data_IF_005606990753
#
_entry.id   IF_005606990753
#
_cell.length_a   1.000
_cell.length_b   1.000
_cell.length_c   1.000
_cell.angle_alpha   90.00
_cell.angle_beta   90.00
_cell.angle_gamma   90.00
#
_symmetry.space_group_name_H-M   'P 1'
#
loop_
_entity.id
_entity.type
_entity.pdbx_description
1 polymer ?
#
# COMPACT_ATOMS: atom_id res chain seq x y z
N UNK A 1 7.32 -10.39 10.53
CA UNK A 1 6.72 -9.35 10.40
C UNK A 1 4.86 -9.64 11.19
N UNK A 2 4.41 -9.19 11.72
CA UNK A 2 3.10 -9.65 12.33
C UNK A 2 1.97 -8.29 11.64
N UNK A 3 0.87 -8.70 10.82
CA UNK A 3 -0.03 -8.17 9.85
C UNK A 3 -0.47 -7.17 10.82
N UNK A 4 -0.74 -5.88 10.74
CA UNK A 4 -1.67 -4.96 11.09
C UNK A 4 -2.72 -4.10 9.88
N UNK A 5 -4.21 -4.22 10.34
CA UNK A 5 -4.97 -3.48 9.67
C UNK A 5 -4.99 -2.14 8.86
N UNK A 6 -5.01 -1.81 8.26
CA UNK A 6 -4.53 -1.00 7.63
C UNK A 6 -6.20 -0.13 6.79
N UNK A 7 -5.83 1.27 6.32
CA UNK A 7 -7.43 2.10 5.56
C UNK A 7 -7.44 1.32 4.23
N UNK A 8 -8.90 0.97 3.83
CA UNK A 8 -9.33 0.12 2.76
C UNK A 8 -9.22 -1.62 3.03
N UNK A 9 -8.65 -1.79 4.22
CA UNK A 9 -9.35 -3.60 4.15
C UNK A 9 -10.39 -4.01 4.72
N UNK A 10 -11.27 -4.71 3.68
CA UNK A 10 -12.00 -5.55 3.86
C UNK A 10 -12.12 -6.64 5.38
N UNK A 11 -12.89 -6.16 6.50
CA UNK A 11 -12.90 -6.88 7.19
C UNK A 11 -14.53 -7.45 7.18
N UNK A 12 -14.73 -9.29 7.55
CA UNK A 12 -15.50 -9.97 8.21
C UNK A 12 -15.54 -10.07 9.78
N UNK A 13 -16.59 -9.02 10.22
CA UNK A 13 -16.75 -9.07 12.35
C UNK A 13 -17.94 -9.85 12.46
N UNK A 14 -17.85 -11.29 12.88
CA UNK A 14 -18.85 -12.38 13.44
C UNK A 14 -18.99 -11.64 14.94
N UNK A 15 -19.96 -12.49 15.61
CA UNK A 15 -20.65 -12.46 17.10
C UNK A 15 -21.15 -13.81 16.89
N UNK A 16 -20.40 -14.81 17.46
CA UNK A 16 -21.54 -15.72 18.21
C UNK A 16 -22.75 -15.76 18.68
N UNK A 17 -23.34 -16.79 18.17
CA UNK A 17 -25.24 -16.60 18.68
C UNK A 17 -25.58 -15.09 18.51
N UNK A 18 -24.83 -14.00 17.73
CA UNK A 18 -25.56 -13.33 16.93
C UNK A 18 -25.27 -13.13 15.85
N UNK A 19 -26.05 -13.21 14.91
CA UNK A 19 -25.60 -12.99 13.89
C UNK A 19 -26.41 -11.83 12.79
N UNK A 20 -27.08 -11.45 13.85
CA UNK A 20 -27.93 -9.29 13.59
C UNK A 20 -26.81 -8.91 13.54
N UNK A 21 -25.77 -9.31 14.62
CA UNK A 21 -24.40 -8.25 14.13
C UNK A 21 -23.57 -8.33 13.31
N UNK A 22 -23.45 -9.56 12.67
CA UNK A 22 -22.49 -9.79 11.85
C UNK A 22 -22.25 -8.94 10.85
N UNK A 23 -21.34 -8.14 10.41
CA UNK A 23 -20.80 -7.13 9.24
C UNK A 23 -19.43 -7.19 8.39
N UNK A 24 -19.74 -7.05 7.22
CA UNK A 24 -18.83 -7.26 6.29
C UNK A 24 -18.26 -5.14 6.66
N UNK A 25 -16.92 -5.29 6.84
CA UNK A 25 -16.71 -3.38 6.73
C UNK A 25 -15.79 -3.21 6.30
N UNK A 26 -15.39 -2.06 5.39
CA UNK A 26 -14.31 -1.27 5.16
C UNK A 26 -13.78 -0.71 6.15
N UNK A 27 -12.24 -0.65 6.35
CA UNK A 27 -11.90 0.34 7.35
C UNK A 27 -11.46 1.78 6.41
N UNK A 28 -12.22 3.07 6.46
CA UNK A 28 -12.36 3.95 6.20
C UNK A 28 -11.05 4.63 6.00
N UNK A 29 -11.33 6.19 5.54
CA UNK A 29 -9.69 6.62 5.45
C UNK A 29 -9.30 7.26 6.83
N UNK A 30 -10.19 7.66 7.71
CA UNK A 30 -9.86 8.24 8.87
C UNK A 30 -9.54 7.03 9.92
N UNK A 31 -9.54 5.98 9.39
CA UNK A 31 -9.08 4.56 10.57
C UNK A 31 -10.02 3.89 11.10
N UNK A 32 -11.16 4.36 11.25
CA UNK A 32 -12.29 3.73 11.58
C UNK A 32 -13.03 2.55 10.81
N UNK A 33 -13.58 1.91 11.43
CA UNK A 33 -14.89 0.96 11.30
C UNK A 33 -16.07 1.11 12.03
N UNK A 34 -17.07 1.28 11.36
CA UNK A 34 -18.53 1.53 11.89
C UNK A 34 -19.15 -0.08 12.25
N UNK A 35 -19.41 -0.30 13.82
CA UNK A 35 -20.06 -1.55 13.95
C UNK A 35 -21.13 -1.52 14.93
N UNK A 36 -21.82 -2.59 14.69
CA UNK A 36 -23.50 -2.31 15.23
C UNK A 36 -23.36 -2.30 16.96
N UNK A 37 -24.29 -1.77 17.79
CA UNK A 37 -24.23 -1.30 18.86
C UNK A 37 -22.87 -0.81 19.41
N UNK A 38 -21.78 -0.26 19.00
CA UNK A 38 -20.33 -0.14 19.78
C UNK A 38 -20.29 0.96 19.10
N UNK A 39 -20.75 1.70 17.56
CA UNK A 39 -20.48 2.64 16.72
C UNK A 39 -19.35 2.47 16.17
N UNK A 40 -18.36 3.76 15.81
CA UNK A 40 -17.04 4.02 15.69
C UNK A 40 -16.01 3.23 16.51
N UNK A 41 -15.02 2.71 15.57
CA UNK A 41 -13.67 2.10 15.99
C UNK A 41 -12.62 1.92 15.52
N UNK A 42 -12.11 3.01 16.23
CA UNK A 42 -10.46 2.94 15.52
C UNK A 42 -9.66 1.80 15.39
N UNK A 43 -9.68 1.42 14.27
CA UNK A 43 -8.83 -0.04 13.59
C UNK A 43 -7.30 -0.24 12.88
N UNK A 44 -7.85 1.16 11.88
CA UNK A 44 -5.76 1.33 11.74
C UNK A 44 -4.86 1.02 12.54
N UNK A 45 -4.08 -0.11 12.26
CA UNK A 45 -2.42 -0.40 13.09
C UNK A 45 -2.72 -1.42 14.00
N UNK A 46 -4.12 -1.84 14.35
CA UNK A 46 -4.30 -3.30 15.42
C UNK A 46 -4.09 -4.18 14.47
N UNK A 47 -3.87 -5.49 14.97
CA UNK A 47 -4.18 -6.88 14.55
C UNK A 47 -5.71 -6.75 14.55
N UNK A 48 -6.09 -7.96 13.77
CA UNK A 48 -7.34 -9.25 13.78
C UNK A 48 -7.60 -9.10 15.51
N UNK A 49 -6.86 -9.46 16.47
CA UNK A 49 -7.18 -10.44 17.75
C UNK A 49 -7.49 -8.72 18.36
N UNK A 50 -6.75 -7.93 18.34
CA UNK A 50 -6.96 -6.78 19.17
C UNK A 50 -7.85 -6.25 18.83
N UNK A 51 -8.76 -5.71 17.55
CA UNK A 51 -9.88 -5.33 16.99
C UNK A 51 -11.11 -6.52 17.73
N UNK A 52 -10.82 -7.53 17.58
CA UNK A 52 -11.79 -8.37 18.00
C UNK A 52 -12.06 -8.12 19.50
N UNK A 53 -11.01 -8.22 20.24
CA UNK A 53 -10.60 -7.72 21.37
C UNK A 53 -11.77 -6.83 22.13
N UNK A 54 -11.47 -5.11 21.20
CA UNK A 54 -11.87 -3.97 21.64
C UNK A 54 -13.19 -3.82 21.62
N UNK A 55 -14.00 -5.01 20.36
CA UNK A 55 -15.22 -4.88 20.06
C UNK A 55 -15.90 -6.10 21.09
N UNK A 56 -15.27 -6.86 21.52
CA UNK A 56 -15.59 -7.85 22.97
C UNK A 56 -15.89 -7.00 23.67
N UNK A 57 -15.04 -6.11 24.50
CA UNK A 57 -15.08 -5.46 25.72
C UNK A 57 -16.40 -4.47 25.59
N UNK A 58 -16.26 -3.59 24.56
CA UNK A 58 -17.54 -2.63 23.94
C UNK A 58 -18.97 -3.43 24.42
N UNK A 59 -18.98 -4.76 23.46
CA UNK A 59 -20.31 -5.49 23.85
C UNK A 59 -20.72 -5.86 24.72
N UNK A 60 -19.17 -6.28 25.74
CA UNK A 60 -19.74 -6.87 27.15
C UNK A 60 -20.73 -5.86 28.07
N UNK A 61 -20.85 -4.77 27.77
CA UNK A 61 -21.74 -3.72 28.82
C UNK A 61 -23.35 -4.50 28.32
N UNK A 62 -23.78 -5.01 27.05
CA UNK A 62 -24.71 -4.99 26.27
C UNK A 62 -25.36 -6.39 26.25
N UNK A 63 -24.24 -7.30 25.80
CA UNK A 63 -24.55 -8.33 25.33
C UNK A 63 -23.06 -9.68 26.88
N UNK A 64 -24.04 -10.76 27.72
CA UNK A 64 -23.17 -11.36 28.28
C UNK A 64 -22.58 -12.40 27.41
N UNK A 65 -20.87 -12.31 27.97
CA UNK A 65 -19.78 -12.83 27.64
C UNK A 65 -19.75 -13.00 26.14
N UNK A 66 -19.94 -12.04 25.02
CA UNK A 66 -19.38 -11.90 23.47
C UNK A 66 -18.57 -12.76 22.91
N UNK A 67 -18.29 -13.59 22.39
CA UNK A 67 -16.92 -14.03 21.68
C UNK A 67 -17.59 -13.42 19.84
N UNK A 68 -16.37 -12.57 20.06
CA UNK A 68 -16.30 -11.66 18.40
C UNK A 68 -14.53 -12.74 17.87
N UNK A 69 -15.19 -12.42 16.55
CA UNK A 69 -14.35 -12.64 15.08
C UNK A 69 -14.07 -11.93 14.72
N UNK A 70 -12.87 -11.89 14.23
CA UNK A 70 -12.14 -10.66 12.93
C UNK A 70 -11.47 -11.42 11.85
N UNK A 71 -11.99 -11.51 10.73
CA UNK A 71 -11.18 -12.21 9.57
C UNK A 71 -11.48 -11.11 8.23
N UNK A 72 -9.77 -11.06 7.86
CA UNK A 72 -9.21 -9.95 6.86
C UNK A 72 -9.81 -10.62 5.17
N UNK A 73 -10.89 -10.37 4.63
CA UNK A 73 -11.10 -10.79 3.48
C UNK A 73 -10.24 -10.10 2.31
N UNK A 74 -9.99 -9.03 2.74
CA UNK A 74 -9.37 -7.95 1.60
C UNK A 74 -8.36 -7.19 2.23
N UNK A 75 -7.06 -7.45 1.49
CA UNK A 75 -5.96 -6.00 1.81
C UNK A 75 -6.46 -4.93 0.99
N UNK A 76 -6.86 -3.83 2.18
CA UNK A 76 -7.18 -2.49 0.99
C UNK A 76 -5.97 -2.08 0.12
N UNK A 77 -6.28 -1.13 -0.82
CA UNK A 77 -5.71 -0.80 -2.34
C UNK A 77 -3.92 -0.25 -2.02
N UNK A 78 -3.07 -0.71 -1.06
CA UNK A 78 -2.03 -0.26 -0.75
C UNK A 78 -1.41 -1.03 -1.83
N UNK A 79 -0.68 0.22 -2.63
CA UNK A 79 -0.32 0.27 -4.20
C UNK A 79 0.66 0.86 -4.12
N UNK A 80 2.08 0.11 -5.28
CA UNK A 80 3.10 0.32 -5.21
C UNK A 80 2.75 0.93 -6.65
N UNK A 81 3.49 1.57 -7.49
CA UNK A 81 3.60 2.30 -8.71
C UNK A 81 5.38 2.04 -9.66
N UNK A 82 4.91 1.13 -10.62
CA UNK A 82 6.06 0.64 -11.35
C UNK A 82 6.15 1.78 -13.08
N UNK A 83 6.78 2.46 -13.13
CA UNK A 83 6.65 3.63 -14.38
C UNK A 83 8.01 3.48 -14.86
N UNK A 84 8.08 4.41 -16.05
CA UNK A 84 9.21 4.44 -17.00
C UNK A 84 10.01 3.19 -18.17
N UNK A 85 11.03 2.96 -18.16
CA UNK A 85 11.14 2.08 -19.15
C UNK A 85 11.01 0.42 -18.54
N UNK A 86 10.01 -0.12 -17.98
CA UNK A 86 9.60 -1.47 -17.83
C UNK A 86 8.32 -2.01 -18.92
N UNK A 87 8.11 -3.32 -18.94
CA UNK A 87 7.28 -3.47 -19.86
C UNK A 87 5.92 -2.95 -19.93
N UNK A 88 5.07 -2.91 -18.52
CA UNK A 88 4.07 -2.85 -18.18
C UNK A 88 3.98 -1.81 -17.25
N UNK A 89 4.23 -0.32 -17.12
CA UNK A 89 4.40 0.61 -16.65
C UNK A 89 2.26 0.61 -15.79
N UNK A 90 2.64 0.98 -14.62
CA UNK A 90 1.00 0.72 -13.81
C UNK A 90 1.58 0.74 -12.25
N UNK A 91 0.35 0.47 -11.85
CA UNK A 91 0.04 0.60 -10.27
C UNK A 91 -0.28 -0.98 -9.94
N UNK A 92 0.55 -1.21 -8.94
CA UNK A 92 0.71 -2.68 -8.76
C UNK A 92 -0.20 -3.04 -7.29
N UNK A 93 -0.86 -4.18 -6.82
CA UNK A 93 -1.18 -4.35 -5.51
C UNK A 93 0.03 -4.56 -4.54
N UNK A 94 0.32 -4.07 -3.35
CA UNK A 94 1.35 -4.20 -2.24
C UNK A 94 0.83 -5.06 -1.65
N UNK A 95 1.32 -6.37 -1.43
CA UNK A 95 0.88 -7.47 -0.36
C UNK A 95 2.04 -7.64 0.80
N UNK A 96 2.79 -6.83 1.11
CA UNK A 96 4.12 -6.96 2.11
C UNK A 96 5.02 -7.54 1.38
N UNK A 97 6.56 -6.99 2.20
CA UNK A 97 7.60 -7.83 1.68
C UNK A 97 7.85 -7.95 0.58
N UNK A 98 7.61 -6.74 -0.50
CA UNK A 98 7.94 -6.60 -1.78
C UNK A 98 9.35 -5.59 -2.00
N UNK A 99 9.65 -6.00 -2.69
CA UNK A 99 11.56 -5.36 -3.27
C UNK A 99 11.28 -4.92 -4.52
N UNK A 100 12.04 -3.88 -4.83
CA UNK A 100 12.28 -3.11 -6.16
C UNK A 100 12.59 -3.88 -7.51
N UNK A 101 13.52 -4.98 -6.93
CA UNK A 101 13.61 -6.17 -7.66
C UNK A 101 12.04 -7.08 -8.60
N UNK A 102 11.25 -7.33 -7.02
CA UNK A 102 10.26 -8.02 -7.17
C UNK A 102 8.94 -7.43 -8.32
N UNK A 103 8.97 -5.59 -7.68
CA UNK A 103 7.87 -4.80 -8.19
C UNK A 103 8.77 -4.76 -10.05
N UNK A 104 9.45 -4.91 -10.03
CA UNK A 104 10.10 -5.05 -11.37
C UNK A 104 9.68 -5.87 -12.58
N UNK A 105 10.16 -6.92 -11.80
CA UNK A 105 9.25 -8.46 -12.37
C UNK A 105 8.45 -8.52 -12.17
N UNK A 106 7.54 -8.17 -11.92
CA UNK A 106 5.82 -8.12 -11.84
C UNK A 106 5.12 -7.32 -12.95
N UNK A 107 6.17 -5.96 -12.97
CA UNK A 107 6.20 -5.13 -14.22
C UNK A 107 6.46 -5.80 -15.46
N UNK A 108 6.89 -6.91 -15.40
CA UNK A 108 7.47 -7.51 -16.71
C UNK A 108 8.73 -7.26 -17.50
N UNK A 109 9.58 -6.44 -16.20
CA UNK A 109 11.03 -6.54 -16.10
C UNK A 109 11.07 -5.08 -16.95
N UNK A 110 12.45 -4.67 -17.09
CA UNK A 110 12.95 -3.04 -17.96
C UNK A 110 13.39 -3.69 -19.19
N UNK A 111 12.50 -2.84 -19.94
CA UNK A 111 12.95 -2.20 -21.49
C UNK A 111 14.79 -2.18 -21.84
N UNK A 112 14.63 -2.91 -23.24
CA UNK A 112 16.62 -2.65 -23.38
C UNK A 112 16.79 -0.88 -23.69
N UNK A 113 16.52 0.09 -23.51
CA UNK A 113 16.10 1.14 -23.31
C UNK A 113 16.42 1.80 -21.74
N UNK A 114 16.34 0.91 -21.01
CA UNK A 114 16.18 1.37 -19.46
C UNK A 114 17.89 1.29 -18.54
N UNK A 115 17.76 2.52 -18.04
CA UNK A 115 19.42 3.02 -17.78
C UNK A 115 19.14 2.73 -16.30
N UNK A 116 19.79 1.00 -15.89
CA UNK A 116 19.23 0.49 -14.80
C UNK A 116 20.45 1.05 -13.41
N UNK A 117 21.78 1.81 -13.81
CA UNK A 117 21.93 2.22 -12.66
C UNK A 117 21.50 3.89 -12.38
N UNK A 118 20.29 3.97 -12.91
CA UNK A 118 20.02 5.42 -12.33
C UNK A 118 18.27 5.25 -11.96
N UNK A 119 18.27 3.94 -11.79
CA UNK A 119 16.66 3.91 -10.57
C UNK A 119 16.06 4.54 -9.86
N UNK A 120 15.10 5.25 -9.76
CA UNK A 120 14.58 6.03 -8.37
C UNK A 120 13.60 5.31 -7.69
N UNK A 121 13.57 5.20 -6.54
CA UNK A 121 12.62 4.73 -5.28
C UNK A 121 11.91 5.97 -5.23
N UNK A 122 10.93 6.49 -5.26
CA UNK A 122 10.57 7.92 -4.54
C UNK A 122 9.35 7.22 -3.67
N UNK A 123 9.87 7.64 -2.44
CA UNK A 123 8.63 7.73 -1.14
C UNK A 123 7.98 8.88 -0.92
N UNK A 124 6.61 8.70 -0.25
CA UNK A 124 6.58 9.90 0.14
C UNK A 124 6.06 10.79 -0.92
N UNK A 125 5.65 10.67 -2.10
CA UNK A 125 5.60 11.25 -3.54
C UNK A 125 4.63 12.23 -3.41
N UNK A 126 3.56 12.19 -2.39
CA UNK A 126 2.54 13.15 -2.34
C UNK A 126 2.47 13.97 -1.29
N UNK A 127 3.24 14.04 -0.58
CA UNK A 127 3.57 15.11 0.26
C UNK A 127 4.79 15.98 0.51
N UNK A 128 4.48 16.76 1.54
CA UNK A 128 5.71 17.74 1.40
C UNK A 128 7.00 17.57 1.91
N UNK A 129 7.59 16.71 1.70
CA UNK A 129 8.77 15.64 2.05
C UNK A 129 8.73 14.56 1.14
N UNK A 130 9.28 14.61 0.14
CA UNK A 130 8.95 13.15 -0.54
C UNK A 130 10.85 12.87 -0.17
N UNK A 131 11.02 11.89 -0.18
CA UNK A 131 12.02 10.66 -0.22
C UNK A 131 12.56 9.94 -1.65
N UNK A 132 13.50 10.52 -1.64
CA UNK A 132 14.40 9.77 -3.39
C UNK A 132 15.20 9.38 -3.14
N UNK A 133 15.27 7.94 -3.45
CA UNK A 133 16.90 7.22 -3.19
C UNK A 133 17.32 6.83 -4.61
N UNK A 134 18.47 6.81 -5.22
CA UNK A 134 18.91 6.57 -6.66
C UNK A 134 19.29 5.18 -6.25
N UNK A 135 18.81 4.16 -7.10
CA UNK A 135 19.28 2.76 -7.03
C UNK A 135 20.10 1.59 -8.05
N UNK A 136 21.31 0.92 -7.59
CA UNK A 136 22.09 0.96 -8.86
C UNK A 136 21.47 -0.54 -8.99
N UNK A 137 20.13 -0.73 -9.22
CA UNK A 137 19.60 -1.91 -10.51
C UNK A 137 20.72 -2.79 -11.27
N UNK A 138 21.71 -2.64 -12.04
CA UNK A 138 22.50 -2.95 -12.64
C UNK A 138 23.49 -3.87 -11.96
N UNK A 139 24.06 -3.03 -10.63
CA UNK A 139 24.80 -3.22 -9.74
C UNK A 139 24.51 -4.91 -8.98
N UNK A 140 23.17 -4.76 -9.06
CA UNK A 140 22.36 -5.95 -8.36
C UNK A 140 22.22 -6.97 -9.06
N UNK A 141 21.81 -7.20 -9.88
CA UNK A 141 21.35 -8.27 -10.92
C UNK A 141 22.63 -8.85 -11.95
N UNK A 142 23.85 -7.96 -12.09
CA UNK A 142 24.81 -8.14 -12.57
C UNK A 142 26.56 -8.16 -11.49
N UNK A 143 26.47 -7.85 -10.27
CA UNK A 143 27.16 -8.15 -9.73
C UNK A 143 26.83 -8.78 -7.96
N UNK A 144 25.53 -8.89 -8.02
CA UNK A 144 24.94 -9.64 -6.61
C UNK A 144 25.02 -8.60 -5.60
N UNK A 145 24.81 -6.90 -5.76
CA UNK A 145 25.07 -6.01 -4.98
C UNK A 145 23.34 -6.16 -3.97
N UNK A 146 22.93 -6.92 -3.33
CA UNK A 146 21.98 -6.79 -2.91
C UNK A 146 21.08 -5.90 -1.76
N UNK A 147 22.19 -4.71 -1.71
CA UNK A 147 22.28 -3.64 -1.06
C UNK A 147 21.13 -2.52 -2.18
N UNK A 148 20.97 -3.11 -2.75
CA UNK A 148 20.31 -2.07 -3.72
C UNK A 148 18.83 -2.36 -3.90
N UNK A 149 18.66 -3.36 -3.52
CA UNK A 149 17.22 -4.58 -3.55
C UNK A 149 16.72 -3.63 -2.28
N UNK A 150 16.11 -2.52 -1.95
CA UNK A 150 15.09 -2.34 -1.26
C UNK A 150 14.02 -2.60 -0.50
N UNK A 151 13.32 -2.81 0.33
CA UNK A 151 12.07 -3.22 0.55
C UNK A 151 11.08 -2.18 0.44
N UNK A 152 9.73 -2.05 -0.62
CA UNK A 152 9.04 -1.15 -1.12
C UNK A 152 7.89 -0.95 0.43
N UNK A 153 7.40 0.15 0.28
CA UNK A 153 6.29 0.54 1.68
C UNK A 153 5.04 0.36 0.17
N UNK A 154 4.09 0.89 0.79
CA UNK A 154 2.92 1.45 0.36
C UNK A 154 2.75 2.31 -0.16
N UNK A 155 2.45 3.22 -1.54
CA UNK A 155 2.57 4.43 -2.30
C UNK A 155 4.02 4.60 -2.49
N UNK A 156 5.15 3.82 -2.83
CA UNK A 156 6.10 4.12 -3.20
C UNK A 156 6.47 4.05 -4.57
N UNK A 157 6.92 4.60 -5.59
CA UNK A 157 7.01 4.60 -6.42
C UNK A 157 8.80 4.09 -7.21
N UNK A 158 8.76 2.94 -7.85
CA UNK A 158 9.77 2.69 -8.78
C UNK A 158 9.91 3.56 -10.08
N UNK A 159 10.59 4.20 -10.52
CA UNK A 159 10.99 4.84 -11.49
C UNK A 159 11.62 4.23 -12.54
N UNK A 160 11.81 3.87 -13.34
CA UNK A 160 12.89 3.33 -14.65
C UNK A 160 13.44 4.05 -15.66
N UNK A 161 14.51 5.24 -15.23
CA UNK A 161 14.37 5.78 -16.55
C UNK A 161 15.25 5.16 -17.68
N UNK A 162 15.32 6.19 -18.92
CA UNK A 162 15.87 5.84 -20.20
C UNK A 162 16.73 6.81 -20.38
N UNK A 163 16.97 7.34 -19.40
CA UNK A 163 18.61 8.54 -18.96
C UNK A 163 18.62 8.83 -17.97
N UNK A 164 19.97 8.84 -17.65
CA UNK A 164 20.42 9.20 -16.35
C UNK A 164 20.08 10.37 -15.37
N UNK A 165 19.32 10.06 -14.35
CA UNK A 165 18.87 11.33 -14.00
C UNK A 165 19.70 11.69 -13.01
N UNK A 166 20.37 13.27 -13.27
CA UNK A 166 21.30 13.97 -12.84
C UNK A 166 21.27 15.01 -11.52
N UNK A 167 19.73 15.23 -11.55
CA UNK A 167 19.36 16.24 -11.11
C UNK A 167 17.69 15.51 -10.29
N UNK A 168 18.13 14.90 -8.94
CA UNK A 168 17.14 14.14 -8.35
C UNK A 168 15.68 15.28 -7.79
N UNK A 169 16.10 16.56 -7.42
CA UNK A 169 15.09 17.40 -7.13
C UNK A 169 13.84 17.90 -8.46
N UNK A 170 14.49 18.05 -9.19
CA UNK A 170 14.05 18.79 -10.33
C UNK A 170 13.44 17.49 -10.77
N UNK A 171 13.51 16.31 -10.83
CA UNK A 171 13.11 14.82 -11.51
C UNK A 171 11.90 14.58 -10.50
N UNK A 172 12.04 14.73 -8.90
CA UNK A 172 10.47 14.59 -8.10
C UNK A 172 9.58 15.58 -8.49
N UNK A 173 9.75 16.85 -8.74
CA UNK A 173 8.66 17.69 -9.32
C UNK A 173 7.91 17.56 -10.64
N UNK A 174 8.94 17.27 -11.52
CA UNK A 174 8.25 17.18 -12.66
C UNK A 174 7.37 15.51 -12.36
N UNK A 175 7.64 14.44 -11.74
CA UNK A 175 7.22 13.15 -11.56
C UNK A 175 5.94 13.49 -10.78
N UNK A 176 5.65 14.70 -9.29
CA UNK A 176 4.54 14.96 -8.83
C UNK A 176 3.50 15.86 -10.03
N UNK A 177 4.22 16.70 -11.03
CA UNK A 177 3.17 17.10 -11.62
C UNK A 177 2.67 16.16 -12.55
N UNK A 178 3.23 15.37 -13.42
CA UNK A 178 2.79 14.26 -14.19
C UNK A 178 1.95 13.27 -13.58
N UNK A 179 2.06 12.64 -12.43
CA UNK A 179 1.19 11.96 -11.50
C UNK A 179 0.14 12.88 -11.27
N UNK A 180 0.28 13.81 -10.74
CA UNK A 180 -1.18 14.76 -10.38
C UNK A 180 -2.21 15.11 -12.05
N UNK A 181 -1.97 15.10 -13.30
CA UNK A 181 -2.07 14.80 -14.09
C UNK A 181 -3.22 13.29 -14.00
N UNK A 182 -2.62 12.38 -13.95
CA UNK A 182 -3.14 10.78 -14.21
C UNK A 182 -4.18 10.70 -13.49
N UNK A 183 -4.35 11.24 -11.69
CA UNK A 183 -5.09 11.36 -11.06
C UNK A 183 -6.46 12.20 -11.17
N UNK A 184 -6.30 12.94 -11.75
CA UNK A 184 -6.95 13.82 -12.00
C UNK A 184 -7.92 13.56 -13.10
N UNK A 185 -7.37 12.91 -14.14
CA UNK A 185 -8.02 12.07 -15.02
C UNK A 185 -8.82 10.78 -14.63
N UNK A 186 -8.45 10.39 -14.11
CA UNK A 186 -9.13 8.54 -13.60
C UNK A 186 -10.42 9.54 -12.77
N UNK A 187 -10.51 10.37 -11.76
CA UNK A 187 -11.73 10.91 -10.80
C UNK A 187 -13.03 11.64 -11.98
N UNK A 188 -12.24 11.70 -13.30
CA UNK A 188 -13.73 12.30 -14.31
C UNK A 188 -14.61 11.41 -14.84
N UNK A 189 -14.03 10.02 -14.73
CA UNK A 189 -14.87 8.75 -14.98
C UNK A 189 -15.90 8.34 -14.69
N UNK A 190 -15.98 8.68 -12.88
CA UNK A 190 -16.91 8.77 -12.30
C UNK A 190 -18.44 9.78 -12.22
N UNK A 191 -18.12 10.54 -13.08
CA UNK A 191 -19.92 11.38 -13.02
C UNK A 191 -19.75 11.25 -13.88
#
# INVERSE_FOLDING_TARGET
MIYTIGEGDSLDISVWQHSELDKKVIVRPDGYVSFPLVGDIKTIGLTPPQLASDIKESLSRMIKDPQVTVIVLGFGSKNIFVLGEVAKPGSYSYRGGVSVLDAISEAGGWKNSAVLNSVMLVRKAFTEAPEAHRLNVYALVKKGDFSQNLMLEPGDIVYIPKSFIANIGGFIENLRVSIGAYVSESTRIFD
#
